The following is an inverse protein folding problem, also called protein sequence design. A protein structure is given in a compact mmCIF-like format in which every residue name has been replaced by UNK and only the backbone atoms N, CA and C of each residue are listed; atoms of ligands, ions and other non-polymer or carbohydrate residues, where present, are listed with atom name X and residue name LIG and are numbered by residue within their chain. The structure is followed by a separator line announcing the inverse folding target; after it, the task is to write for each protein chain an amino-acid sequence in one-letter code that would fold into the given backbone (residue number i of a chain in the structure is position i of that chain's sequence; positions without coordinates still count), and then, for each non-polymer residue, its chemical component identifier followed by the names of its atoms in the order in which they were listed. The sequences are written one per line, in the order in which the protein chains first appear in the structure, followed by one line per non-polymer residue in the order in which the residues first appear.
data_IF_005430407828
#
_entry.id   IF_005430407828
#
_cell.length_a   1.000
_cell.length_b   1.000
_cell.length_c   1.000
_cell.angle_alpha   90.00
_cell.angle_beta   90.00
_cell.angle_gamma   90.00
#
_symmetry.space_group_name_H-M   'P 1'
#
loop_
_entity.id
_entity.type
_entity.pdbx_description
1 polymer ?
#
# COMPACT_ATOMS: atom_id res chain seq x y z
N UNK A 1 -24.59 -34.44 9.44
CA UNK A 1 -23.09 -34.30 8.86
C UNK A 1 -22.81 -33.05 8.09
N UNK A 2 -22.36 -31.75 8.63
CA UNK A 2 -21.98 -30.33 8.32
C UNK A 2 -21.23 -30.60 6.92
N UNK A 3 -21.60 -30.05 5.65
CA UNK A 3 -20.85 -30.09 4.61
C UNK A 3 -19.89 -29.00 5.02
N UNK A 4 -18.57 -30.05 5.13
CA UNK A 4 -17.38 -28.62 5.03
C UNK A 4 -17.39 -28.14 3.72
N UNK A 5 -17.57 -26.89 3.61
CA UNK A 5 -17.39 -26.32 2.67
C UNK A 5 -15.80 -26.28 2.22
N UNK A 6 -15.47 -27.03 1.14
CA UNK A 6 -14.05 -27.06 0.68
C UNK A 6 -13.55 -25.54 0.24
N UNK A 7 -13.11 -24.69 1.15
CA UNK A 7 -12.17 -23.88 0.31
C UNK A 7 -11.85 -23.83 -0.85
N UNK A 8 -12.65 -23.21 -1.83
CA UNK A 8 -11.75 -22.84 -3.49
C UNK A 8 -10.98 -22.15 -2.75
N UNK A 9 -9.24 -22.99 -2.84
CA UNK A 9 -7.94 -22.13 -2.96
C UNK A 9 -7.87 -20.74 -3.42
N UNK A 10 -8.70 -20.56 -4.83
CA UNK A 10 -8.74 -19.48 -5.40
C UNK A 10 -10.17 -18.83 -5.98
N UNK A 11 -10.31 -18.35 -4.38
CA UNK A 11 -11.28 -17.75 -4.73
C UNK A 11 -11.58 -16.82 -5.09
N UNK A 12 -10.68 -16.06 -5.56
CA UNK A 12 -10.82 -14.49 -6.24
C UNK A 12 -10.82 -14.55 -7.98
N UNK A 13 -10.57 -15.86 -8.31
CA UNK A 13 -10.67 -16.23 -9.90
C UNK A 13 -11.76 -16.93 -9.95
N UNK A 14 -12.83 -17.09 -10.47
CA UNK A 14 -13.97 -17.11 -10.84
C UNK A 14 -13.81 -18.08 -12.45
N UNK A 15 -15.28 -18.94 -12.37
CA UNK A 15 -14.58 -19.38 -14.08
C UNK A 15 -14.84 -18.76 -15.09
N UNK A 16 -15.72 -17.69 -15.31
CA UNK A 16 -15.09 -16.60 -16.12
C UNK A 16 -13.79 -16.21 -16.45
N UNK A 17 -12.93 -16.51 -15.62
CA UNK A 17 -11.49 -15.88 -16.37
C UNK A 17 -10.95 -16.61 -17.22
N UNK A 18 -11.53 -18.05 -17.19
CA UNK A 18 -10.65 -18.79 -18.34
C UNK A 18 -11.32 -19.03 -19.65
N UNK A 19 -12.57 -18.14 -19.11
CA UNK A 19 -13.51 -18.40 -20.74
C UNK A 19 -13.00 -16.94 -21.65
N UNK A 20 -12.81 -16.08 -20.64
CA UNK A 20 -12.37 -14.96 -21.22
C UNK A 20 -10.69 -14.75 -21.53
N UNK A 21 -10.02 -15.79 -21.14
CA UNK A 21 -8.57 -15.52 -21.44
C UNK A 21 -8.32 -17.65 -21.34
N UNK A 22 -8.57 -17.72 -22.07
CA UNK A 22 -7.53 -19.18 -22.48
C UNK A 22 -6.24 -19.41 -22.51
N UNK A 23 -5.34 -17.94 -23.02
CA UNK A 23 -4.40 -18.07 -23.18
C UNK A 23 -3.49 -16.56 -22.84
N UNK A 24 -2.71 -16.97 -22.23
CA UNK A 24 -1.56 -15.64 -21.42
C UNK A 24 -1.41 -14.57 -22.96
N UNK A 25 -1.24 -14.72 -23.87
CA UNK A 25 -1.57 -13.93 -25.17
C UNK A 25 -2.83 -13.00 -24.87
N UNK A 26 -3.87 -13.95 -24.91
CA UNK A 26 -5.36 -13.12 -24.75
C UNK A 26 -5.56 -12.04 -23.75
N UNK A 27 -4.96 -12.67 -22.67
CA UNK A 27 -4.60 -12.25 -21.18
C UNK A 27 -4.06 -10.53 -21.18
N UNK A 28 -3.03 -11.14 -21.84
CA UNK A 28 -1.98 -9.98 -22.04
C UNK A 28 -2.41 -8.57 -23.31
N UNK A 29 -2.76 -8.96 -24.11
CA UNK A 29 -3.72 -7.90 -25.27
C UNK A 29 -4.53 -7.24 -24.53
N UNK A 30 -5.30 -7.97 -23.61
CA UNK A 30 -6.69 -7.11 -23.13
C UNK A 30 -6.08 -6.20 -21.78
N UNK A 31 -5.03 -6.17 -21.18
CA UNK A 31 -4.55 -6.04 -20.42
C UNK A 31 -4.38 -4.85 -20.94
N UNK A 32 -3.18 -4.94 -22.10
CA UNK A 32 -2.67 -3.81 -23.12
C UNK A 32 -3.67 -2.60 -23.55
N UNK A 33 -4.66 -3.15 -23.77
CA UNK A 33 -6.13 -2.14 -24.78
C UNK A 33 -6.45 -1.86 -23.79
N UNK A 34 -6.76 -2.07 -22.20
CA UNK A 34 -7.42 -1.06 -21.21
C UNK A 34 -5.95 -0.30 -20.74
N UNK A 35 -4.80 -0.72 -20.42
CA UNK A 35 -3.95 0.05 -19.73
C UNK A 35 -3.41 0.78 -20.75
N UNK A 36 -4.06 2.38 -21.55
CA UNK A 36 -3.56 2.91 -22.61
C UNK A 36 -3.29 4.17 -21.72
N UNK A 37 -3.30 4.44 -20.45
CA UNK A 37 -3.02 5.94 -19.86
C UNK A 37 -0.98 6.17 -19.80
N UNK A 38 -0.86 7.05 -20.18
CA UNK A 38 1.34 6.94 -20.31
C UNK A 38 0.98 6.99 -18.64
N UNK A 39 0.19 7.43 -17.98
CA UNK A 39 0.89 7.36 -16.39
C UNK A 39 0.59 5.84 -15.74
N UNK A 40 -0.04 5.08 -16.45
CA UNK A 40 -0.45 3.84 -16.21
C UNK A 40 -0.54 2.84 -17.47
N UNK A 41 0.44 2.00 -18.03
CA UNK A 41 1.24 1.14 -18.92
C UNK A 41 0.80 -0.01 -18.63
N UNK A 42 0.68 -1.03 -19.62
CA UNK A 42 0.69 -2.24 -19.73
C UNK A 42 1.66 -3.17 -18.37
N UNK A 43 2.94 -2.56 -18.58
CA UNK A 43 3.43 -3.06 -17.59
C UNK A 43 3.27 -2.84 -16.43
N UNK A 44 3.02 -1.58 -15.98
CA UNK A 44 2.53 -1.48 -14.66
C UNK A 44 1.11 -2.43 -14.28
N UNK A 45 0.03 -2.38 -15.35
CA UNK A 45 -0.96 -2.51 -14.46
C UNK A 45 -0.70 -4.08 -14.94
N UNK A 46 0.09 -5.29 -15.64
CA UNK A 46 0.18 -6.29 -15.35
C UNK A 46 0.63 -6.37 -13.87
N UNK A 47 1.96 -5.68 -13.62
CA UNK A 47 2.73 -6.30 -12.50
C UNK A 47 1.54 -6.06 -10.99
N UNK A 48 0.98 -4.95 -11.28
CA UNK A 48 -0.41 -5.02 -10.56
C UNK A 48 -1.66 -6.24 -10.37
N UNK A 49 -1.48 -6.48 -11.55
CA UNK A 49 -2.73 -7.78 -11.36
C UNK A 49 -2.00 -9.05 -10.95
N UNK A 50 -0.52 -9.30 -11.43
CA UNK A 50 0.13 -10.40 -10.61
C UNK A 50 0.51 -10.00 -9.40
N UNK A 51 1.00 -9.15 -8.51
CA UNK A 51 0.93 -8.69 -7.38
C UNK A 51 -0.09 -8.55 -6.46
N UNK A 52 -1.86 -8.59 -7.21
CA UNK A 52 -2.60 -8.23 -6.62
C UNK A 52 -3.52 -9.99 -6.29
N UNK A 53 -2.79 -11.21 -7.64
CA UNK A 53 -3.25 -12.52 -7.75
C UNK A 53 -2.54 -13.17 -6.60
N UNK A 54 -0.94 -12.46 -6.50
CA UNK A 54 -0.34 -13.28 -5.49
C UNK A 54 -0.41 -13.11 -4.35
N UNK A 55 -1.03 -11.53 -3.56
CA UNK A 55 -1.72 -11.58 -2.63
C UNK A 55 -2.26 -11.80 -2.06
N UNK A 56 -3.68 -11.91 -3.06
CA UNK A 56 -5.28 -12.54 -2.47
C UNK A 56 -4.74 -14.00 -2.49
N UNK A 57 -3.86 -14.99 -3.30
CA UNK A 57 -3.24 -16.03 -3.09
C UNK A 57 -2.83 -16.50 -1.75
N UNK A 58 -1.85 -15.94 -0.59
CA UNK A 58 -0.99 -15.74 -0.17
C UNK A 58 -2.57 -15.58 0.98
N UNK A 59 -3.12 -14.50 1.15
CA UNK A 59 -4.06 -14.30 2.00
C UNK A 59 -5.46 -15.28 2.11
N UNK A 60 -5.40 -15.74 0.82
CA UNK A 60 -6.94 -17.37 1.44
C UNK A 60 -6.38 -18.07 0.99
N UNK A 61 -5.22 -18.56 1.27
CA UNK A 61 -4.58 -19.86 1.70
C UNK A 61 -3.86 -20.14 2.80
N UNK A 62 -4.11 -18.96 3.36
CA UNK A 62 -3.09 -19.25 4.73
C UNK A 62 -3.96 -18.48 5.79
N UNK A 63 -4.16 -19.01 6.89
CA UNK A 63 -5.20 -18.35 8.35
C UNK A 63 -4.48 -17.27 8.92
N UNK A 64 -3.71 -16.63 8.39
CA UNK A 64 -3.07 -15.28 9.21
C UNK A 64 -3.63 -14.00 8.51
N UNK A 65 -3.14 -12.83 9.76
CA UNK A 65 -3.91 -11.93 9.42
C UNK A 65 -3.05 -11.06 8.87
N UNK A 66 -2.89 -10.91 7.29
CA UNK A 66 -2.28 -10.01 6.33
C UNK A 66 -2.57 -8.49 6.71
N UNK A 67 -1.81 -7.89 6.72
CA UNK A 67 -1.80 -6.21 5.96
C UNK A 67 -0.93 -5.90 5.23
N UNK A 68 -1.24 -5.21 4.12
CA UNK A 68 -0.28 -4.28 3.00
C UNK A 68 -0.26 -3.03 3.34
N UNK A 69 1.34 -2.93 3.76
CA UNK A 69 1.41 -1.71 3.51
C UNK A 69 2.02 -1.04 2.20
N UNK A 70 3.18 0.01 2.37
CA UNK A 70 4.04 0.47 1.29
C UNK A 70 3.05 1.20 0.22
N UNK A 71 3.84 0.98 -0.83
CA UNK A 71 3.51 1.79 -1.93
C UNK A 71 2.53 1.82 -3.26
N UNK A 72 2.48 0.39 -3.01
CA UNK A 72 1.34 -0.58 -3.92
C UNK A 72 0.15 -0.22 -3.50
N UNK A 73 -0.22 0.06 -2.08
CA UNK A 73 -1.26 0.37 -1.23
C UNK A 73 -2.14 1.26 -1.87
N UNK A 74 -0.98 2.57 -2.17
CA UNK A 74 -1.86 4.21 -2.02
C UNK A 74 -2.76 4.28 -3.18
N UNK A 75 -3.06 3.37 -4.07
CA UNK A 75 -3.99 3.66 -4.95
C UNK A 75 -6.06 3.15 -4.23
N UNK A 76 -5.67 2.33 -3.27
CA UNK A 76 -6.31 1.94 -2.32
C UNK A 76 -6.57 2.58 -0.84
N UNK A 77 -6.12 3.67 -0.61
CA UNK A 77 -7.02 4.58 0.50
C UNK A 77 -7.44 6.01 0.23
N UNK A 78 -7.70 6.28 -1.00
CA UNK A 78 -8.36 7.22 -0.89
C UNK A 78 -10.19 6.90 -0.82
N UNK A 79 -10.70 8.01 0.09
CA UNK A 79 -12.13 7.67 -0.09
C UNK A 79 -13.04 7.56 -1.17
N UNK A 80 -13.67 6.94 -1.22
CA UNK A 80 -14.47 6.09 -2.33
C UNK A 80 -15.36 7.52 -2.98
N UNK A 81 -15.80 8.48 -1.93
CA UNK A 81 -16.33 9.46 -2.50
C UNK A 81 -15.37 10.85 -2.77
N UNK A 82 -13.99 10.20 -2.29
CA UNK A 82 -13.15 11.58 -2.52
C UNK A 82 -13.25 12.19 -3.81
N UNK A 83 -13.53 13.73 -3.65
CA UNK A 83 -13.54 14.53 -4.95
C UNK A 83 -12.14 15.20 -5.09
N UNK A 84 -11.64 14.28 -6.26
CA UNK A 84 -10.23 15.01 -6.56
C UNK A 84 -9.89 16.24 -7.18
N UNK A 85 -9.07 16.78 -6.45
CA UNK A 85 -8.11 18.30 -6.97
C UNK A 85 -8.09 18.44 -8.41
N UNK A 86 -8.52 19.72 -9.05
CA UNK A 86 -8.77 19.63 -10.32
C UNK A 86 -7.53 19.69 -11.08
N UNK A 87 -6.57 20.48 -9.87
CA UNK A 87 -4.93 20.48 -10.55
C UNK A 87 -4.05 19.13 -9.87
N UNK A 88 -4.49 17.91 -9.79
CA UNK A 88 -3.81 16.86 -9.34
C UNK A 88 -4.77 15.55 -9.95
N UNK A 89 -5.25 15.74 -11.27
CA UNK A 89 -5.67 14.52 -12.17
C UNK A 89 -4.85 14.14 -13.23
N UNK A 90 -4.99 12.88 -13.83
CA UNK A 90 -4.48 13.05 -15.05
C UNK A 90 -4.77 13.61 -16.46
N UNK A 91 -3.53 13.81 -17.41
CA UNK A 91 -3.98 14.76 -18.39
C UNK A 91 -4.88 14.95 -19.40
N UNK A 92 -5.80 13.76 -19.33
CA UNK A 92 -5.91 12.96 -20.20
C UNK A 92 -7.63 12.10 -19.42
N UNK A 93 -8.96 12.93 -19.57
CA UNK A 93 -9.88 11.73 -19.25
C UNK A 93 -9.11 10.66 -19.45
N UNK A 94 -9.70 9.23 -19.17
CA UNK A 94 -9.04 7.84 -19.19
C UNK A 94 -10.08 7.21 -18.23
N UNK A 95 -10.39 5.73 -18.72
CA UNK A 95 -10.96 4.57 -17.87
C UNK A 95 -10.26 4.23 -16.40
N UNK A 96 -9.14 4.46 -16.40
CA UNK A 96 -8.36 4.31 -15.09
C UNK A 96 -8.81 5.22 -13.88
N UNK A 97 -9.19 5.09 -12.66
CA UNK A 97 -9.94 5.74 -11.25
C UNK A 97 -8.71 6.85 -11.90
N UNK A 98 -8.38 7.79 -11.09
CA UNK A 98 -7.39 8.94 -10.87
C UNK A 98 -5.84 8.56 -9.42
N UNK A 99 -7.18 7.59 -8.75
CA UNK A 99 -6.28 6.84 -7.36
C UNK A 99 -5.15 6.39 -8.30
N UNK A 100 -5.07 5.29 -9.35
CA UNK A 100 -4.41 4.58 -10.12
C UNK A 100 -3.23 5.13 -10.48
N UNK A 101 -3.74 6.14 -11.61
CA UNK A 101 -2.74 7.17 -12.70
C UNK A 101 -1.94 8.12 -11.78
N UNK A 102 -2.43 8.46 -10.64
CA UNK A 102 -1.99 9.57 -9.66
C UNK A 102 -0.98 8.95 -8.89
N UNK A 103 -1.06 7.98 -8.54
CA UNK A 103 0.31 7.46 -7.69
C UNK A 103 1.26 7.11 -8.20
N UNK A 104 2.80 7.23 -7.76
CA UNK A 104 3.60 6.75 -8.59
C UNK A 104 3.82 4.91 -8.73
N UNK A 105 4.34 4.48 -9.85
CA UNK A 105 4.38 3.36 -9.79
C UNK A 105 5.34 2.50 -8.58
N UNK A 106 4.50 1.35 -8.04
CA UNK A 106 5.37 0.99 -6.98
C UNK A 106 5.30 -0.74 -7.58
N UNK A 107 6.37 -1.67 -7.37
CA UNK A 107 6.62 -3.12 -7.53
C UNK A 107 7.08 -4.05 -6.42
N UNK A 108 6.94 -3.52 -5.66
CA UNK A 108 7.48 -4.20 -4.44
C UNK A 108 6.00 -4.46 -3.56
N UNK A 109 5.69 -5.93 -3.13
CA UNK A 109 4.64 -5.96 -2.19
C UNK A 109 5.13 -6.08 -0.70
N UNK A 110 4.77 -4.75 0.16
CA UNK A 110 5.56 -4.72 1.62
C UNK A 110 4.12 -5.38 2.00
N UNK A 111 4.27 -6.97 3.39
CA UNK A 111 3.54 -7.22 3.91
C UNK A 111 3.43 -7.85 5.51
N UNK A 112 2.83 -7.84 6.60
CA UNK A 112 2.68 -8.49 7.46
C UNK A 112 1.89 -8.95 7.79
N UNK A 113 1.81 -10.42 8.34
CA UNK A 113 1.06 -11.24 9.45
C UNK A 113 1.28 -10.50 10.74
N UNK A 114 0.14 -10.29 10.90
CA UNK A 114 -0.24 -9.50 12.39
C UNK A 114 -0.23 -10.75 13.78
N UNK A 115 -0.28 -11.67 13.43
CA UNK A 115 -1.03 -13.16 14.39
C UNK A 115 0.64 -13.85 14.98
N UNK A 116 1.46 -13.75 13.68
CA UNK A 116 3.02 -14.48 13.81
C UNK A 116 3.67 -13.48 15.13
N UNK A 117 3.66 -14.13 16.20
CA UNK A 117 4.50 -13.66 16.89
C UNK A 117 6.26 -14.49 17.11
N UNK A 118 5.99 -15.55 17.30
CA UNK A 118 6.98 -16.35 17.36
C UNK A 118 8.12 -16.83 15.87
N UNK A 119 9.31 -17.24 15.97
CA UNK A 119 9.23 -18.34 14.36
C UNK A 119 9.07 -17.15 13.59
N UNK A 120 8.82 -16.25 13.30
CA UNK A 120 7.97 -14.70 12.06
C UNK A 120 8.47 -15.76 10.69
N UNK A 121 9.88 -15.83 10.51
CA UNK A 121 10.73 -15.76 9.11
C UNK A 121 10.32 -17.64 8.97
N UNK A 122 10.10 -18.23 9.94
CA UNK A 122 9.59 -20.25 9.48
C UNK A 122 8.17 -19.41 8.94
N UNK A 123 7.39 -19.44 9.77
CA UNK A 123 6.03 -19.61 9.36
C UNK A 123 5.63 -18.53 8.28
N UNK A 124 6.11 -17.34 7.86
CA UNK A 124 6.08 -16.52 6.38
C UNK A 124 6.41 -17.30 5.43
N UNK A 125 7.80 -17.96 5.60
CA UNK A 125 8.33 -18.56 4.69
C UNK A 125 7.74 -19.77 4.24
N UNK A 126 6.91 -20.82 5.02
CA UNK A 126 6.04 -21.57 4.43
C UNK A 126 5.02 -21.39 4.35
N UNK A 127 4.34 -20.30 4.66
CA UNK A 127 3.18 -19.01 3.67
C UNK A 127 3.52 -18.70 2.62
N UNK A 128 4.00 -18.32 2.35
CA UNK A 128 4.78 -18.04 0.61
C UNK A 128 5.33 -19.44 0.21
N UNK A 129 5.75 -20.56 0.24
CA UNK A 129 5.86 -21.78 -0.18
C UNK A 129 4.87 -22.85 -0.08
N UNK A 130 3.65 -22.84 0.63
CA UNK A 130 2.07 -22.92 -0.03
C UNK A 130 1.79 -22.62 -0.75
N UNK A 131 2.39 -21.34 -1.36
CA UNK A 131 1.37 -20.61 -2.47
C UNK A 131 2.37 -20.42 -3.92
N UNK A 132 3.67 -20.72 -4.00
CA UNK A 132 4.30 -21.21 -4.50
C UNK A 132 5.25 -22.67 -4.88
N UNK A 133 5.96 -22.43 -5.96
CA UNK A 133 6.45 -24.10 -6.30
C UNK A 133 8.12 -23.80 -6.58
N UNK A 134 9.08 -24.24 -5.93
CA UNK A 134 10.18 -24.74 -6.42
C UNK A 134 10.57 -25.45 -8.26
N UNK A 135 11.77 -24.14 -8.34
CA UNK A 135 12.03 -24.56 -9.71
C UNK A 135 12.59 -25.91 -9.68
N UNK A 136 11.84 -26.56 -10.66
CA UNK A 136 12.42 -28.59 -10.91
C UNK A 136 10.85 -28.85 -10.20
N UNK A 137 10.30 -28.40 -9.28
CA UNK A 137 9.53 -29.64 -8.38
C UNK A 137 8.02 -29.57 -9.24
N UNK A 138 7.94 -31.04 -9.76
CA UNK A 138 6.64 -30.99 -10.64
C UNK A 138 5.67 -31.87 -10.22
N UNK A 139 5.78 -32.60 -8.51
CA UNK A 139 4.75 -32.96 -8.27
C UNK A 139 4.46 -32.19 -7.42
N UNK A 140 4.49 -30.58 -7.17
CA UNK A 140 3.82 -29.79 -6.18
C UNK A 140 3.30 -28.74 -7.28
N UNK A 141 3.63 -28.79 -8.72
CA UNK A 141 3.19 -27.62 -9.66
C UNK A 141 1.77 -26.86 -9.42
N UNK A 142 0.85 -27.60 -9.20
CA UNK A 142 -0.13 -27.20 -9.22
C UNK A 142 -0.24 -25.94 -8.36
N UNK A 143 0.27 -25.64 -6.71
CA UNK A 143 0.69 -24.83 -5.44
C UNK A 143 0.97 -23.52 -6.17
N UNK A 144 1.56 -23.53 -7.17
CA UNK A 144 2.61 -22.56 -7.94
C UNK A 144 1.50 -21.91 -8.81
N UNK A 145 0.52 -22.75 -9.49
CA UNK A 145 -0.26 -22.04 -10.69
C UNK A 145 -1.89 -21.02 -10.13
N UNK A 146 -1.04 -19.77 -10.84
CA UNK A 146 -1.94 -18.54 -10.49
C UNK A 146 -2.60 -17.78 -11.43
N UNK A 147 -3.52 -16.63 -11.34
CA UNK A 147 -4.04 -16.10 -12.26
C UNK A 147 -5.13 -16.75 -13.11
N UNK A 148 -5.78 -17.92 -13.10
CA UNK A 148 -6.37 -19.01 -12.99
C UNK A 148 -5.75 -20.26 -14.18
N UNK A 149 -4.44 -20.12 -13.96
CA UNK A 149 -3.83 -20.96 -14.37
C UNK A 149 -2.65 -20.72 -15.56
N UNK A 150 -3.07 -19.21 -15.76
CA UNK A 150 -1.96 -18.60 -16.74
C UNK A 150 -0.53 -18.38 -16.17
N UNK A 151 -0.12 -18.55 -15.27
CA UNK A 151 1.14 -17.81 -14.46
C UNK A 151 1.26 -18.88 -13.32
N UNK A 152 3.03 -19.50 -13.43
CA UNK A 152 3.36 -20.47 -12.11
C UNK A 152 4.20 -19.41 -11.38
N UNK A 153 4.46 -19.63 -10.44
CA UNK A 153 4.89 -18.60 -9.17
C UNK A 153 5.84 -19.56 -8.77
N UNK A 154 7.20 -18.87 -8.61
CA UNK A 154 8.23 -19.85 -7.77
C UNK A 154 9.17 -18.76 -6.76
N UNK A 155 9.61 -18.62 -5.86
CA UNK A 155 10.03 -18.03 -4.69
C UNK A 155 11.51 -18.07 -4.81
N UNK A 156 11.93 -17.24 -4.71
CA UNK A 156 13.58 -16.94 -4.49
C UNK A 156 13.56 -16.01 -3.48
N UNK A 157 13.81 -16.38 -2.23
CA UNK A 157 13.44 -14.96 -0.94
C UNK A 157 14.05 -15.67 0.10
N UNK A 158 14.66 -14.72 0.77
CA UNK A 158 15.62 -14.66 2.24
C UNK A 158 14.55 -14.28 3.51
N UNK A 159 14.99 -15.33 4.12
CA UNK A 159 14.98 -14.98 5.70
C UNK A 159 16.33 -14.59 6.19
N UNK A 160 16.03 -13.47 6.82
CA UNK A 160 17.14 -12.79 7.75
C UNK A 160 16.86 -12.99 9.43
N UNK A 161 17.83 -12.67 10.59
CA UNK A 161 17.83 -13.16 11.26
C UNK A 161 17.17 -12.46 12.47
N UNK A 162 16.39 -11.23 11.90
CA UNK A 162 15.35 -10.21 11.83
C UNK A 162 14.04 -10.88 11.79
N UNK A 163 14.19 -11.71 11.02
CA UNK A 163 12.73 -12.71 10.96
C UNK A 163 12.19 -11.80 9.85
N UNK A 164 12.76 -10.86 8.81
CA UNK A 164 12.62 -10.55 7.71
C UNK A 164 12.39 -11.24 6.69
N UNK A 165 11.63 -11.17 5.86
CA UNK A 165 11.50 -12.16 4.38
C UNK A 165 11.78 -11.16 3.34
N UNK A 166 12.85 -11.59 2.32
CA UNK A 166 13.08 -10.47 1.38
C UNK A 166 13.29 -11.16 0.61
N UNK A 167 12.59 -10.97 -1.10
CA UNK A 167 13.38 -11.46 -2.18
C UNK A 167 12.46 -11.16 -3.42
N UNK A 168 12.55 -12.35 -4.35
CA UNK A 168 11.85 -12.25 -5.72
C UNK A 168 10.52 -13.37 -5.56
N UNK A 169 9.23 -13.00 -6.23
CA UNK A 169 8.51 -13.68 -6.20
C UNK A 169 8.56 -14.09 -7.98
N UNK A 170 8.57 -15.24 -8.86
CA UNK A 170 8.61 -14.76 -9.99
C UNK A 170 7.43 -15.51 -10.72
N UNK A 171 6.94 -14.77 -11.28
CA UNK A 171 5.38 -15.01 -12.37
C UNK A 171 5.97 -15.53 -13.54
N UNK A 172 5.83 -17.05 -13.80
CA UNK A 172 6.01 -17.35 -15.33
C UNK A 172 5.24 -17.58 -16.03
N UNK A 173 4.64 -16.89 -17.17
CA UNK A 173 3.50 -17.09 -17.70
C UNK A 173 3.91 -18.87 -18.73
N UNK A 174 2.88 -19.53 -18.49
CA UNK A 174 2.83 -20.11 -18.87
C UNK A 174 1.47 -21.02 -19.56
N UNK A 175 1.45 -22.24 -20.59
CA UNK A 175 0.14 -22.70 -21.46
C UNK A 175 -0.46 -23.63 -20.51
N UNK A 176 -1.79 -23.54 -20.76
CA UNK A 176 -2.71 -24.32 -19.49
C UNK A 176 -2.80 -25.48 -19.83
N UNK A 177 -2.37 -25.70 -21.63
CA UNK A 177 -3.32 -26.92 -21.76
C UNK A 177 -2.72 -28.09 -21.94
N UNK A 178 -1.30 -27.62 -21.50
CA UNK A 178 -0.50 -28.94 -20.99
C UNK A 178 -0.73 -29.37 -19.66
N UNK A 179 -1.88 -28.94 -18.47
CA UNK A 179 -2.05 -29.38 -17.18
C UNK A 179 -0.86 -28.67 -15.90
N UNK A 180 -1.21 -28.54 -15.02
CA UNK A 180 0.19 -28.43 -14.00
C UNK A 180 1.55 -28.54 -13.92
N UNK A 181 1.59 -30.13 -14.38
CA UNK A 181 2.25 -30.92 -14.27
C UNK A 181 3.63 -30.53 -15.11
N UNK A 182 3.47 -29.96 -16.36
CA UNK A 182 3.77 -29.94 -17.35
C UNK A 182 3.37 -29.13 -18.55
N UNK A 183 3.12 -27.70 -17.68
CA UNK A 183 2.74 -26.38 -18.07
C UNK A 183 3.86 -25.59 -18.62
N UNK A 184 4.02 -25.31 -19.92
CA UNK A 184 5.52 -24.79 -20.75
C UNK A 184 5.43 -23.14 -20.84
N UNK A 185 6.56 -22.91 -20.67
CA UNK A 185 7.12 -21.36 -20.62
C UNK A 185 6.40 -20.92 -21.99
N UNK A 186 6.00 -19.72 -21.90
CA UNK A 186 5.11 -19.17 -23.06
C UNK A 186 5.72 -17.67 -23.03
N UNK A 187 6.58 -16.77 -22.20
CA UNK A 187 7.11 -15.66 -22.56
C UNK A 187 7.69 -15.54 -21.25
N UNK A 188 8.58 -14.36 -21.07
CA UNK A 188 9.79 -13.97 -20.23
C UNK A 188 8.98 -13.73 -18.49
N UNK A 189 9.59 -14.26 -17.42
CA UNK A 189 9.61 -14.29 -16.12
C UNK A 189 9.40 -13.13 -15.87
N UNK A 190 8.05 -12.22 -15.06
CA UNK A 190 7.97 -10.89 -14.52
C UNK A 190 8.20 -11.49 -12.93
N UNK A 191 9.34 -10.67 -12.42
CA UNK A 191 9.67 -10.55 -11.07
C UNK A 191 9.01 -9.73 -10.14
N UNK A 192 8.23 -10.34 -8.90
CA UNK A 192 7.99 -9.35 -8.12
C UNK A 192 8.65 -9.56 -6.85
N UNK A 193 8.92 -8.05 -6.60
CA UNK A 193 9.66 -7.92 -5.16
C UNK A 193 8.84 -8.05 -3.81
N UNK A 194 9.27 -8.91 -3.10
CA UNK A 194 8.52 -8.83 -1.98
C UNK A 194 9.38 -8.73 -0.28
N UNK A 195 8.56 -7.71 0.50
CA UNK A 195 9.10 -7.50 1.88
C UNK A 195 8.02 -7.50 2.81
N UNK A 196 8.55 -8.57 3.48
CA UNK A 196 7.15 -9.27 4.21
C UNK A 196 8.50 -8.88 5.75
N UNK A 197 7.41 -8.29 6.40
CA UNK A 197 7.96 -7.42 8.14
C UNK A 197 7.53 -7.82 8.83
N UNK A 198 8.32 -8.27 10.35
CA UNK A 198 7.64 -8.41 11.54
C UNK A 198 6.30 -7.70 12.34
N UNK A 199 5.89 -7.83 12.80
CA UNK A 199 4.96 -6.92 13.38
C UNK A 199 5.46 -6.06 14.28
N UNK A 200 6.86 -6.47 15.44
CA UNK A 200 7.83 -5.12 15.76
C UNK A 200 8.18 -4.19 14.84
N UNK A 201 8.21 -4.68 13.85
CA UNK A 201 8.83 -3.49 12.74
C UNK A 201 7.68 -2.44 11.93
N UNK A 202 6.50 -2.99 12.15
CA UNK A 202 5.15 -2.66 11.73
C UNK A 202 4.09 -2.06 13.13
N UNK A 203 4.27 -1.32 13.49
CA UNK A 203 3.78 -0.56 14.77
C UNK A 203 2.34 0.05 13.92
N UNK A 204 1.40 -0.18 14.85
CA UNK A 204 0.10 -0.03 14.19
C UNK A 204 -0.15 1.37 15.62
N UNK A 205 -0.70 2.56 14.15
CA UNK A 205 -1.31 3.61 15.61
C UNK A 205 -2.62 4.02 14.86
N UNK A 206 -3.67 3.57 15.35
CA UNK A 206 -5.10 3.28 15.18
C UNK A 206 -5.24 1.97 14.41
N UNK A 207 -6.47 1.17 14.25
CA UNK A 207 -6.98 0.16 13.28
C UNK A 207 -6.54 0.34 12.20
N UNK A 208 -6.30 -0.71 11.70
CA UNK A 208 -6.03 -1.19 10.21
C UNK A 208 -7.05 -0.84 9.52
N UNK A 209 -6.63 -0.49 8.48
CA UNK A 209 -8.02 0.11 7.74
C UNK A 209 -8.45 -0.90 6.53
N UNK A 210 -9.37 -0.76 5.88
CA UNK A 210 -9.90 -1.72 4.52
C UNK A 210 -9.69 -0.88 3.39
N UNK A 211 -9.18 -1.85 2.67
CA UNK A 211 -8.69 -1.07 1.22
C UNK A 211 -9.97 -0.32 0.87
N UNK A 212 -10.37 0.77 0.24
CA UNK A 212 -11.50 1.79 0.09
C UNK A 212 -11.49 0.93 -1.96
N UNK A 213 -10.80 0.62 -2.72
CA UNK A 213 -10.65 -0.62 -4.10
C UNK A 213 -9.97 -1.20 -3.89
N UNK A 214 -9.91 -1.97 -5.24
CA UNK A 214 -8.87 -2.89 -5.52
C UNK A 214 -7.52 -2.48 -5.19
N UNK A 215 -6.66 -3.32 -5.08
CA UNK A 215 -5.00 -2.78 -5.27
C UNK A 215 -4.45 -2.91 -6.65
N UNK A 216 -5.24 -3.42 -7.24
CA UNK A 216 -5.68 -4.00 -8.55
C UNK A 216 -6.45 -2.73 -9.71
N UNK A 217 -5.70 -1.91 -10.48
CA UNK A 217 -6.36 -0.62 -11.35
C UNK A 217 -6.97 -0.85 -12.44
N UNK A 218 -7.36 -2.16 -12.82
CA UNK A 218 -8.21 -1.86 -14.24
C UNK A 218 -8.65 -3.74 -13.84
N UNK A 219 -10.34 -3.20 -14.35
CA UNK A 219 -11.20 -4.15 -14.27
C UNK A 219 -10.96 -5.82 -15.10
N UNK A 220 -10.78 -6.69 -14.24
CA UNK A 220 -10.37 -7.96 -15.62
C UNK A 220 -11.37 -8.91 -15.17
N UNK A 221 -12.04 -9.61 -16.34
CA UNK A 221 -13.43 -10.76 -15.89
C UNK A 221 -12.83 -11.48 -15.55
N UNK A 222 -13.68 -12.00 -14.40
CA UNK A 222 -13.41 -13.24 -13.73
C UNK A 222 -12.57 -12.84 -12.93
N UNK A 223 -11.90 -12.17 -12.40
CA UNK A 223 -10.92 -11.56 -10.97
C UNK A 223 -11.94 -10.45 -9.94
N UNK A 224 -12.17 -11.10 -9.05
CA UNK A 224 -12.42 -10.55 -8.15
C UNK A 224 -11.83 -9.14 -7.20
N UNK A 225 -12.51 -8.23 -7.12
CA UNK A 225 -11.15 -7.28 -6.50
C UNK A 225 -10.71 -7.28 -5.30
N UNK A 226 -9.62 -6.93 -5.34
CA UNK A 226 -8.58 -7.49 -4.32
C UNK A 226 -8.17 -6.08 -3.30
N UNK A 227 -9.12 -6.77 -2.30
CA UNK A 227 -9.36 -5.20 -0.94
C UNK A 227 -9.09 -5.69 0.09
N UNK A 228 -7.31 -5.83 0.60
CA UNK A 228 -6.99 -6.37 1.74
C UNK A 228 -7.06 -5.52 3.23
N UNK A 229 -6.69 -6.07 3.65
CA UNK A 229 -6.77 -5.34 5.47
C UNK A 229 -5.03 -4.51 4.73
N UNK A 230 -4.89 -3.30 5.10
CA UNK A 230 -4.20 -2.00 5.21
C UNK A 230 -3.75 -1.57 6.24
N UNK A 231 -2.01 -1.62 6.52
CA UNK A 231 -1.72 -0.44 7.23
C UNK A 231 -2.57 0.55 7.42
N UNK A 232 -2.06 1.41 9.02
CA UNK A 232 -3.22 2.94 9.43
C UNK A 232 -2.65 3.20 8.41
N UNK A 233 -3.34 4.56 7.79
CA UNK A 233 -2.54 6.07 7.04
C UNK A 233 -2.39 6.41 8.14
N UNK A 234 -2.21 6.46 9.38
CA UNK A 234 -1.61 7.66 10.26
C UNK A 234 0.49 7.13 10.23
N UNK A 235 0.07 5.39 10.40
CA UNK A 235 0.94 5.21 10.81
C UNK A 235 1.95 4.87 9.17
N UNK A 236 1.34 4.56 8.47
CA UNK A 236 2.00 4.77 7.15
C UNK A 236 3.00 6.17 6.81
N UNK A 237 2.06 7.38 7.09
CA UNK A 237 2.53 8.54 6.66
C UNK A 237 3.98 8.90 7.44
N UNK A 238 3.59 8.25 8.61
CA UNK A 238 4.64 8.83 10.23
C UNK A 238 5.48 8.06 9.98
N UNK A 239 5.73 7.10 8.74
CA UNK A 239 7.08 6.31 8.43
C UNK A 239 7.33 6.74 7.67
N UNK A 240 7.10 7.67 6.55
CA UNK A 240 7.61 8.02 5.64
C UNK A 240 8.20 9.50 5.95
N UNK A 241 7.23 10.42 6.23
CA UNK A 241 7.65 11.74 7.59
C UNK A 241 8.72 11.33 7.94
N UNK A 242 9.31 10.70 9.17
CA UNK A 242 10.17 10.46 10.03
C UNK A 242 11.32 9.61 9.07
N UNK A 243 11.38 9.14 8.14
CA UNK A 243 12.33 8.41 7.63
C UNK A 243 13.07 9.54 6.60
N UNK A 244 12.09 10.54 6.23
CA UNK A 244 13.02 11.66 5.60
C UNK A 244 13.70 13.11 6.89
N UNK A 245 13.09 13.23 7.80
CA UNK A 245 13.46 13.82 9.02
C UNK A 245 14.99 13.35 9.91
N UNK A 246 15.48 12.88 9.64
CA UNK A 246 16.72 12.28 9.99
C UNK A 246 17.50 11.44 9.31
N UNK A 247 18.85 11.20 9.74
CA UNK A 247 19.57 10.22 8.73
C UNK A 247 19.23 8.81 8.73
N UNK A 248 19.49 8.75 7.23
CA UNK A 248 18.76 7.61 7.09
C UNK A 248 19.56 5.63 8.07
N UNK A 249 18.87 5.25 8.72
CA UNK A 249 19.46 4.37 9.75
C UNK A 249 20.23 3.27 8.77
N UNK A 250 21.41 2.77 9.17
CA UNK A 250 21.77 1.54 8.55
C UNK A 250 21.13 0.71 7.91
N UNK A 251 21.28 0.42 6.86
CA UNK A 251 21.03 -0.80 6.07
C UNK A 251 20.98 -2.29 6.85
N UNK A 252 20.13 -3.23 7.04
CA UNK A 252 20.79 -4.48 6.68
C UNK A 252 21.10 -5.49 5.60
N UNK A 253 21.24 -4.61 4.34
CA UNK A 253 21.73 -5.18 3.54
C UNK A 253 23.41 -4.26 3.95
N UNK A 254 24.45 -5.21 3.73
CA UNK A 254 25.84 -4.70 4.27
C UNK A 254 26.41 -4.34 2.91
N UNK A 255 25.89 -3.04 2.20
CA UNK A 255 26.37 -2.27 1.57
C UNK A 255 26.66 -0.90 2.15
N UNK A 256 28.45 -0.82 1.34
CA UNK A 256 28.79 0.46 1.88
C UNK A 256 28.02 1.66 1.91
N UNK A 257 28.58 2.49 3.15
CA UNK A 257 27.41 4.08 3.48
C UNK A 257 27.55 4.87 2.35
N UNK A 258 26.63 4.68 1.43
CA UNK A 258 26.46 5.37 0.75
C UNK A 258 24.93 6.18 0.89
N UNK A 259 24.60 7.57 0.75
CA UNK A 259 23.64 8.24 1.52
C UNK A 259 22.55 7.55 0.83
N UNK A 260 21.46 6.95 1.18
CA UNK A 260 20.37 6.23 0.54
C UNK A 260 19.54 6.88 0.71
N UNK A 261 18.98 7.18 -0.35
CA UNK A 261 17.83 8.06 -0.54
C UNK A 261 16.37 7.52 -1.00
N UNK A 262 15.88 7.96 -0.14
CA UNK A 262 14.29 7.73 0.05
C UNK A 262 13.45 8.83 -0.85
N UNK A 263 13.25 9.40 -1.73
CA UNK A 263 13.17 10.60 -2.25
C UNK A 263 11.66 9.99 -3.01
N UNK A 264 11.52 8.95 -3.53
CA UNK A 264 10.37 7.96 -3.64
C UNK A 264 8.98 8.51 -2.60
N UNK A 265 9.76 8.69 -1.37
CA UNK A 265 9.01 9.16 -0.52
C UNK A 265 7.92 10.27 -0.13
N UNK A 266 8.75 11.04 -0.96
CA UNK A 266 8.45 12.35 -1.24
C UNK A 266 6.70 12.87 -1.90
N UNK A 267 7.38 12.23 -2.92
CA UNK A 267 5.66 12.00 -3.56
C UNK A 267 5.02 11.25 -3.32
N UNK A 268 4.79 9.84 -2.21
CA UNK A 268 4.26 8.92 -1.25
C UNK A 268 3.31 10.48 -0.34
N UNK A 269 4.24 10.92 0.02
CA UNK A 269 4.11 11.66 1.29
C UNK A 269 3.08 12.37 0.83
N UNK A 270 3.30 13.55 -0.30
CA UNK A 270 2.42 14.10 -1.42
C UNK A 270 1.38 13.59 -1.76
N UNK A 271 1.46 12.71 -2.55
CA UNK A 271 0.08 12.16 -2.86
C UNK A 271 -0.75 11.63 -1.54
N UNK A 272 -0.41 11.12 -0.35
CA UNK A 272 -1.13 10.76 0.93
C UNK A 272 -1.61 12.10 1.55
N UNK A 273 -1.33 13.44 1.77
CA UNK A 273 -1.58 14.81 2.15
C UNK A 273 -2.42 15.26 1.62
N UNK A 274 -2.48 15.34 -0.04
CA UNK A 274 -3.64 15.01 -1.09
C UNK A 274 -4.70 14.75 -1.18
N UNK A 275 -4.99 13.64 -0.45
CA UNK A 275 -6.03 12.17 -0.92
C UNK A 275 -6.49 11.43 0.14
N UNK A 276 -5.87 11.84 1.60
CA UNK A 276 -6.34 11.02 2.77
C UNK A 276 -6.67 10.98 3.71
N UNK A 277 -7.73 11.12 4.07
CA UNK A 277 -7.77 12.12 5.44
C UNK A 277 -7.19 10.70 7.09
N UNK A 278 -6.73 11.83 7.82
CA UNK A 278 -6.17 11.08 9.00
C UNK A 278 -6.31 11.37 10.07
N UNK A 279 -6.66 11.39 11.53
CA UNK A 279 -6.93 11.73 12.94
C UNK A 279 -5.58 12.35 13.73
N UNK A 280 -5.53 13.12 14.04
CA UNK A 280 -4.86 13.66 14.84
C UNK A 280 -3.85 13.23 15.51
N UNK A 281 -4.61 12.81 16.12
CA UNK A 281 -4.32 11.63 17.50
C UNK A 281 -3.27 10.74 17.24
N UNK A 282 -3.75 9.88 16.21
CA UNK A 282 -2.86 8.71 15.47
C UNK A 282 -1.76 9.25 14.92
N UNK A 283 -2.19 10.34 14.20
CA UNK A 283 -0.50 11.05 13.41
C UNK A 283 -0.21 11.46 14.37
N UNK A 284 0.01 12.23 15.66
CA UNK A 284 0.56 12.46 16.23
C UNK A 284 1.63 11.63 16.90
N UNK A 285 0.62 10.38 17.74
CA UNK A 285 1.55 9.27 18.46
C UNK A 285 2.45 8.34 17.30
N UNK A 286 2.22 7.99 16.34
CA UNK A 286 2.59 7.59 14.92
C UNK A 286 3.80 8.35 15.01
N UNK A 287 4.17 9.89 14.69
CA UNK A 287 5.34 10.55 14.65
C UNK A 287 5.96 10.45 15.49
N UNK A 288 5.82 10.77 16.62
CA UNK A 288 5.98 10.85 18.06
C UNK A 288 7.16 9.57 18.72
N UNK A 289 6.12 8.53 18.59
CA UNK A 289 7.19 6.71 18.49
C UNK A 289 8.12 6.78 17.43
N UNK A 290 7.71 6.97 16.59
CA UNK A 290 9.09 6.82 14.93
C UNK A 290 9.83 8.35 15.07
N UNK A 291 10.05 9.25 15.34
CA UNK A 291 11.04 10.18 15.72
C UNK A 291 12.17 9.88 17.42
N UNK A 292 11.51 9.22 17.94
CA UNK A 292 11.95 8.52 19.48
C UNK A 292 12.72 6.92 19.15
N UNK A 293 11.94 6.17 18.74
CA UNK A 293 12.30 4.87 18.17
C UNK A 293 13.69 4.85 17.03
N UNK A 294 13.52 5.98 16.16
CA UNK A 294 14.52 5.95 14.81
C UNK A 294 15.71 6.80 14.97
N UNK A 295 15.61 7.85 15.77
CA UNK A 295 16.81 8.94 16.33
C UNK A 295 16.66 9.40 17.95
N UNK A 296 16.32 8.89 18.72
CA UNK A 296 15.96 9.10 20.09
C UNK A 296 15.48 10.46 20.13
N UNK A 297 14.74 11.20 19.32
CA UNK A 297 13.93 12.96 19.36
C UNK A 297 12.96 12.86 20.24
N UNK A 298 12.46 13.08 21.24
CA UNK A 298 11.44 13.42 22.26
C UNK A 298 10.21 14.54 20.71
N UNK A 299 9.12 13.83 21.05
CA UNK A 299 8.22 15.02 20.14
C UNK A 299 7.90 14.43 18.86
N UNK A 300 7.73 15.70 18.17
CA UNK A 300 6.90 15.86 16.68
C UNK A 300 8.53 16.02 15.67
N UNK A 301 9.02 15.75 14.42
CA UNK A 301 10.11 16.44 13.94
C UNK A 301 9.72 17.87 13.41
N UNK A 302 9.41 18.58 14.12
CA UNK A 302 8.79 20.09 14.33
C UNK A 302 9.79 20.99 14.53
N UNK A 303 10.67 21.82 13.45
CA UNK A 303 10.04 22.93 12.53
C UNK A 303 10.43 21.22 11.53
N UNK A 304 9.83 20.82 10.89
CA UNK A 304 9.85 19.49 9.68
C UNK A 304 10.58 20.27 8.64
N UNK A 305 11.71 19.00 8.19
CA UNK A 305 12.35 19.38 7.19
C UNK A 305 12.95 17.93 7.06
N UNK A 306 13.55 18.04 5.77
CA UNK A 306 14.13 16.37 5.20
C UNK A 306 15.66 17.07 5.23
N UNK A 307 16.34 15.37 5.71
CA UNK A 307 17.78 15.61 6.03
C UNK A 307 18.43 15.65 4.59
N UNK A 308 19.52 16.12 5.41
CA UNK A 308 20.27 17.00 4.59
C UNK A 308 19.90 17.79 2.97
N UNK A 309 18.64 18.58 2.89
CA UNK A 309 18.20 18.54 2.46
C UNK A 309 18.82 20.55 1.96
N UNK A 310 18.94 21.22 3.40
CA UNK A 310 20.06 22.42 3.54
C UNK A 310 21.35 22.06 4.10
N UNK A 311 21.90 23.00 3.96
CA UNK A 311 23.59 22.81 4.71
C UNK A 311 22.82 23.45 6.40
N UNK A 312 22.41 21.96 7.23
CA UNK A 312 22.04 22.63 8.50
C UNK A 312 23.66 21.97 8.97
N UNK A 313 24.27 22.14 9.85
CA UNK A 313 25.59 21.75 10.98
C UNK A 313 25.23 20.62 11.33
N UNK A 314 26.25 19.69 10.96
CA UNK A 314 25.63 18.36 11.69
C UNK A 314 25.17 17.21 10.27
N UNK A 315 24.77 17.50 9.68
CA UNK A 315 23.85 17.15 8.49
C UNK A 315 25.00 16.88 6.46
N UNK A 316 24.47 15.48 6.58
CA UNK A 316 25.10 15.57 5.35
C UNK A 316 24.16 15.83 4.09
N UNK A 317 25.50 16.97 3.43
CA UNK A 317 24.92 17.48 1.84
C UNK A 317 24.30 16.25 0.78
N UNK A 318 22.70 16.02 0.59
CA UNK A 318 22.12 15.35 0.20
C UNK A 318 21.24 16.12 -1.60
N UNK A 319 22.27 15.30 -2.52
CA UNK A 319 21.42 16.15 -3.79
C UNK A 319 19.69 15.85 -3.97
N UNK A 320 19.06 15.58 -2.73
CA UNK A 320 17.91 15.95 -3.13
C UNK A 320 16.82 16.63 -4.33
N UNK A 321 17.08 17.55 -5.04
CA UNK A 321 16.92 18.17 -5.79
C UNK A 321 16.83 17.40 -7.53
N UNK A 322 18.44 17.08 -7.62
CA UNK A 322 18.79 16.29 -8.75
C UNK A 322 18.22 15.31 -8.74
N UNK A 323 18.00 14.26 -7.68
CA UNK A 323 17.60 13.25 -7.33
C UNK A 323 15.87 13.00 -7.68
N UNK A 324 15.66 14.12 -7.07
CA UNK A 324 13.93 14.05 -7.25
C UNK A 324 13.06 14.50 -8.78
N UNK A 325 14.57 15.26 -9.14
CA UNK A 325 13.73 16.00 -10.89
C UNK A 325 14.49 14.59 -11.48
N UNK A 326 15.23 13.71 -11.54
CA UNK A 326 15.77 12.41 -11.95
C UNK A 326 14.25 11.74 -12.25
N UNK A 327 13.87 10.97 -10.70
CA UNK A 327 13.01 10.40 -10.96
C UNK A 327 11.58 10.56 -11.66
N UNK A 328 11.26 11.98 -11.31
CA UNK A 328 10.25 12.78 -11.80
C UNK A 328 10.19 12.27 -13.37
N UNK A 329 11.15 12.53 -13.72
CA UNK A 329 11.38 12.28 -15.37
C UNK A 329 11.07 10.85 -16.03
N UNK A 330 11.44 9.80 -15.03
CA UNK A 330 10.95 8.51 -15.38
C UNK A 330 10.14 8.32 -15.55
N UNK A 331 8.89 8.82 -14.60
CA UNK A 331 7.53 8.38 -14.26
C UNK A 331 6.57 9.32 -14.88
N UNK A 332 5.71 8.92 -16.03
CA UNK A 332 4.82 10.30 -16.64
C UNK A 332 3.78 11.32 -15.93
N UNK A 333 3.11 10.20 -14.54
CA UNK A 333 2.10 10.67 -13.54
C UNK A 333 3.13 11.87 -12.64
N UNK A 334 4.53 11.64 -12.39
CA UNK A 334 5.06 12.75 -11.37
C UNK A 334 5.13 14.26 -12.37
N UNK A 335 5.16 14.28 -13.23
CA UNK A 335 5.15 15.15 -14.18
C UNK A 335 4.18 16.53 -13.42
N UNK A 336 2.93 16.02 -13.22
CA UNK A 336 2.06 16.89 -12.42
C UNK A 336 2.23 16.92 -11.18
N UNK A 337 3.58 16.25 -10.24
CA UNK A 337 3.86 16.67 -8.58
C UNK A 337 4.52 18.02 -8.61
N UNK A 338 4.25 18.94 -7.53
CA UNK A 338 5.20 20.10 -7.67
C UNK A 338 6.67 19.54 -7.19
N UNK A 339 7.47 20.48 -7.62
CA UNK A 339 9.16 20.56 -7.09
C UNK A 339 9.12 20.11 -5.80
N UNK A 340 10.39 19.60 -4.94
CA UNK A 340 11.35 18.92 -4.44
C UNK A 340 10.67 20.37 -3.29
N UNK A 341 11.04 21.72 -3.55
CA UNK A 341 10.81 22.60 -2.44
C UNK A 341 9.33 22.71 -1.57
N UNK A 342 8.28 22.78 -2.76
CA UNK A 342 6.92 22.46 -2.61
C UNK A 342 6.47 21.52 -2.35
N UNK A 343 6.98 20.11 -2.03
CA UNK A 343 6.83 18.60 -1.50
C UNK A 343 6.88 18.85 -0.45
N UNK A 344 8.24 19.74 0.19
CA UNK A 344 8.92 19.58 1.39
C UNK A 344 7.96 20.81 2.17
N UNK A 345 7.38 22.09 1.53
CA UNK A 345 7.07 22.71 2.36
C UNK A 345 5.70 21.95 2.74
N UNK A 346 5.12 21.29 2.01
CA UNK A 346 3.47 21.26 1.59
C UNK A 346 3.68 19.80 3.66
N UNK A 347 4.87 18.93 3.31
CA UNK A 347 4.95 18.11 4.43
C UNK A 347 5.01 18.93 5.56
N UNK A 348 6.21 19.84 5.95
CA UNK A 348 6.30 20.87 6.70
C UNK A 348 5.24 21.79 6.99
N UNK A 349 3.98 22.06 6.31
CA UNK A 349 2.69 22.96 6.66
C UNK A 349 1.97 21.85 7.46
N UNK A 350 1.87 20.59 6.75
CA UNK A 350 1.22 19.44 7.37
C UNK A 350 1.31 19.40 8.71
N UNK A 351 2.74 18.88 9.07
CA UNK A 351 3.46 18.79 10.15
C UNK A 351 2.87 19.83 11.53
N UNK A 352 3.59 20.80 10.99
CA UNK A 352 3.12 22.40 11.98
C UNK A 352 1.68 22.65 11.96
N UNK A 353 0.72 22.34 11.12
CA UNK A 353 -0.59 22.37 11.36
C UNK A 353 -1.08 21.65 12.59
N UNK A 354 -0.01 20.23 12.66
CA UNK A 354 -0.68 19.21 13.61
C UNK A 354 0.04 19.90 14.94
N UNK A 355 0.90 20.23 15.22
CA UNK A 355 1.24 20.99 16.27
C UNK A 355 0.21 21.53 17.08
N UNK A 356 -1.17 22.07 16.72
CA UNK A 356 -1.89 22.80 17.19
C UNK A 356 -3.40 22.47 17.24
N UNK A 357 -3.17 21.51 16.05
CA UNK A 357 -4.46 20.57 15.71
C UNK A 357 -5.18 19.41 16.99
N UNK A 358 -6.26 19.85 17.36
CA UNK A 358 -6.75 19.24 18.47
C UNK A 358 -6.51 17.50 18.40
N UNK A 359 -6.54 16.80 19.04
CA UNK A 359 -6.67 15.66 19.36
C UNK A 359 -7.85 14.84 18.51
N UNK A 360 -8.82 15.69 18.49
CA UNK A 360 -10.10 15.03 17.48
C UNK A 360 -10.17 15.64 16.39
N UNK A 361 -9.22 16.49 15.76
CA UNK A 361 -9.15 16.80 14.43
C UNK A 361 -8.77 15.75 13.37
N UNK A 362 -9.27 15.95 12.53
CA UNK A 362 -9.22 15.08 11.34
C UNK A 362 -8.35 16.46 10.16
N UNK A 363 -7.19 15.14 9.61
CA UNK A 363 -7.08 15.77 8.01
C UNK A 363 -7.61 15.79 6.97
N UNK A 364 -8.35 16.98 6.55
CA UNK A 364 -9.29 16.94 5.41
C UNK A 364 -8.11 17.38 4.08
N UNK A 365 -7.97 16.61 2.91
CA UNK A 365 -7.25 16.97 2.20
C UNK A 365 -7.66 17.97 1.50
N UNK A 366 -7.05 19.06 0.89
CA UNK A 366 -6.78 19.87 0.48
C UNK A 366 -7.48 21.64 1.45
N UNK A 367 -8.02 21.45 2.95
CA UNK A 367 -8.70 21.70 3.70
C UNK A 367 -8.08 22.01 5.11
N UNK A 368 -7.05 21.19 5.36
CA UNK A 368 -6.14 21.24 6.80
C UNK A 368 -6.90 20.50 7.48
N UNK A 369 -5.90 20.35 9.23
CA UNK A 369 -6.62 19.69 10.02
C UNK A 369 -8.09 20.55 10.45
N UNK A 370 -8.87 19.98 10.35
CA UNK A 370 -10.50 20.83 11.39
C UNK A 370 -10.62 19.43 12.45
N UNK A 371 -11.63 20.35 13.21
CA UNK A 371 -12.19 19.45 14.12
C UNK A 371 -13.37 18.59 13.58
N UNK A 372 -13.99 17.45 14.28
CA UNK A 372 -15.46 16.93 13.62
C UNK A 372 -16.09 17.65 13.84
N UNK A 373 -16.77 17.66 12.39
CA UNK A 373 -18.04 18.48 11.94
C UNK A 373 -18.92 17.99 13.42
N UNK A 374 -18.93 18.67 14.24
CA UNK A 374 -20.52 18.49 14.99
C UNK A 374 -21.97 18.32 14.34
N UNK A 375 -22.30 17.26 14.26
CA UNK A 375 -23.71 17.37 13.37
C UNK A 375 -24.40 18.30 14.18
N UNK A 376 -24.40 19.29 14.22
CA UNK A 376 -25.72 19.87 13.99
C UNK A 376 -27.02 19.69 14.26
N UNK A 377 -27.31 18.62 14.27
CA UNK A 377 -28.70 18.21 14.21
C UNK A 377 -28.91 17.10 15.14
N UNK A 378 -28.06 16.85 15.71
CA UNK A 378 -28.55 16.22 17.06
C UNK A 378 -29.30 17.14 18.38
N UNK A 379 -29.29 18.44 18.54
CA UNK A 379 -30.02 19.15 19.25
C UNK A 379 -30.88 20.23 18.61
N UNK A 380 -32.00 18.95 18.04
CA UNK A 380 -33.53 19.69 18.16
C UNK A 380 -34.72 18.33 18.10
N UNK A 381 -34.65 17.78 19.64
CA UNK A 381 -35.98 17.55 19.91
C UNK A 381 -36.46 18.36 20.82
N UNK A 382 -37.39 18.68 20.45
CA UNK A 382 -38.20 19.28 21.36
C UNK A 382 -38.60 18.80 22.67
N UNK A 383 -38.26 18.90 23.91
CA UNK A 383 -38.79 18.08 24.93
C UNK A 383 -40.13 18.23 24.87
N UNK A 384 -40.62 17.50 24.90
CA UNK A 384 -42.48 17.52 25.42
C UNK A 384 -42.15 18.32 26.65
N UNK A 385 -43.55 19.25 26.57
CA UNK A 385 -43.61 20.25 27.92
C UNK A 385 -44.12 19.09 28.80
N UNK A 386 -42.99 19.63 30.02
CA UNK A 386 -42.80 18.60 31.84
C UNK A 386 -44.99 18.30 31.64
N UNK A 387 -45.38 17.24 32.08
CA UNK A 387 -46.34 17.31 32.97
C UNK A 387 -46.60 18.17 34.50
N UNK A 388 -47.09 18.71 34.64
CA UNK A 388 -47.01 19.35 36.17
C UNK A 388 -48.04 18.52 36.83
N UNK A 389 -47.73 17.82 38.47
CA UNK A 389 -48.44 17.21 38.89
C UNK A 389 -49.74 18.21 39.05
N UNK A 390 -50.58 17.65 38.82
CA UNK A 390 -52.12 18.46 39.72
C UNK A 390 -51.95 18.53 41.43
N UNK A 391 -52.52 19.39 42.05
CA UNK A 391 -52.27 19.28 43.65
C UNK A 391 -53.26 17.90 43.88
N UNK A 392 -52.80 17.79 44.95
CA UNK A 392 -53.60 16.46 45.82
C UNK A 392 -54.16 17.51 46.99
N UNK A 393 -55.49 17.31 47.33
CA UNK A 393 -56.64 17.46 47.38
C UNK A 393 -56.76 16.79 48.97
N UNK A 394 -56.95 16.67 50.12
CA UNK A 394 -56.60 16.64 51.52
C UNK A 394 -57.32 14.94 51.29
#
# INVERSE_FOLDING_TARGET
MADTDSHNPDSHIGPEFREAFPSWSEFRSYVTDRARAAEFNADRALHQILTGDFAARLMNRTPHDWIIFGSLALPSRPATDFSWPADFLPAQPNEIHPAYVMARSAFDLDLCALDITESYGVHVKQAVDAVTVNAGDTARAERGLGLGGLVRYSADVRVYDSGKIMGVIVAQPIDPRYGPGQARPVDDPIGLEIDIKPPDRVPLFGPAHHAERSIVGIAVPGLAPVTPMMYPTASQLADKISMLSGPAPGSSRQVAPGPRHRYKDLFDIHYMIRTCSVEARHMREALEVNNQVRFGRDGLPHPYHVYGAGRRPGELDVPWRSAVNTFKADQPQLARYPDFDAMERAAAGFVAELTTASPTSTWAPGRGWSPPRSDLHALAFPRPPSLRPGPRTP
#
